data_IF_574618030897
#
_entry.id   IF_574618030897
#
_cell.length_a   1.000
_cell.length_b   1.000
_cell.length_c   1.000
_cell.angle_alpha   90.00
_cell.angle_beta   90.00
_cell.angle_gamma   90.00
#
_symmetry.space_group_name_H-M   'P 1'
#
loop_
_entity.id
_entity.type
_entity.pdbx_description
1 polymer ?
#
# COMPACT_ATOMS: atom_id res chain seq x y z
N UNK A 1 19.48 -2.63 35.18
CA UNK A 1 18.00 -1.49 35.43
C UNK A 1 16.51 -2.34 34.57
N UNK A 2 16.26 -2.54 35.97
CA UNK A 2 14.74 -3.55 35.19
C UNK A 2 13.97 -2.38 34.28
N UNK A 3 13.67 -3.12 33.24
CA UNK A 3 13.24 -2.86 31.78
C UNK A 3 11.37 -2.64 32.54
N UNK A 4 11.39 -1.61 33.16
CA UNK A 4 9.61 -1.34 33.68
C UNK A 4 8.85 -1.39 32.22
N UNK A 5 8.17 -2.56 32.19
CA UNK A 5 7.00 -1.62 30.71
C UNK A 5 6.24 -1.13 30.87
N UNK A 6 6.50 0.08 30.24
CA UNK A 6 5.52 1.06 30.21
C UNK A 6 4.38 1.04 29.67
N UNK A 7 3.30 0.72 30.48
CA UNK A 7 1.88 0.57 29.99
C UNK A 7 2.19 1.69 29.40
N UNK A 8 1.29 1.07 28.19
CA UNK A 8 1.03 2.07 26.50
C UNK A 8 -0.97 2.36 27.07
N UNK A 9 -0.99 3.24 27.30
CA UNK A 9 -2.49 3.44 27.73
C UNK A 9 -3.35 3.37 26.21
N UNK A 10 -4.16 3.02 26.13
CA UNK A 10 -5.08 2.93 24.77
C UNK A 10 -4.97 4.05 24.17
N UNK A 11 -5.05 5.49 24.49
CA UNK A 11 -4.74 6.57 24.26
C UNK A 11 -3.63 6.72 23.46
N UNK A 12 -2.34 6.19 23.53
CA UNK A 12 -0.78 6.25 23.32
C UNK A 12 -1.35 5.51 22.21
N UNK A 13 -1.87 3.92 22.41
CA UNK A 13 -1.93 3.05 20.76
C UNK A 13 -2.84 3.75 19.72
N UNK A 14 -3.61 4.32 20.16
CA UNK A 14 -4.55 5.26 19.09
C UNK A 14 -3.81 6.19 18.10
N UNK A 15 -3.10 7.14 19.03
CA UNK A 15 -2.69 8.45 18.12
C UNK A 15 -1.59 7.77 17.49
N UNK A 16 -0.36 6.51 17.93
CA UNK A 16 0.35 6.14 17.57
C UNK A 16 -0.21 5.38 15.88
N UNK A 17 -0.72 4.54 15.92
CA UNK A 17 -1.54 3.92 14.83
C UNK A 17 -2.14 4.65 14.00
N UNK A 18 -2.48 6.20 14.27
CA UNK A 18 -2.94 7.01 13.42
C UNK A 18 -1.69 7.52 12.77
N UNK A 19 -0.53 8.02 13.60
CA UNK A 19 0.56 8.53 13.02
C UNK A 19 1.48 7.80 12.21
N UNK A 20 1.37 6.37 12.06
CA UNK A 20 1.81 5.51 11.48
C UNK A 20 0.94 5.32 9.92
N UNK A 21 -0.29 5.12 10.38
CA UNK A 21 -1.49 5.55 8.89
C UNK A 21 -1.24 6.68 8.69
N UNK A 22 -1.44 7.63 8.64
CA UNK A 22 -0.67 9.23 7.87
C UNK A 22 0.59 9.24 7.37
N UNK A 23 1.78 8.71 8.03
CA UNK A 23 2.75 8.44 7.18
C UNK A 23 2.98 7.37 6.53
N UNK A 24 2.43 6.35 6.82
CA UNK A 24 2.13 5.58 5.30
C UNK A 24 1.24 6.20 4.28
N UNK A 25 0.37 6.49 4.18
CA UNK A 25 -0.65 7.71 3.20
C UNK A 25 0.47 8.80 2.36
N UNK A 26 1.27 9.44 3.28
CA UNK A 26 1.83 10.47 2.99
C UNK A 26 2.98 10.26 1.97
N UNK A 27 4.16 8.78 2.34
CA UNK A 27 4.86 8.12 1.82
C UNK A 27 4.57 7.41 0.29
N UNK A 28 3.70 6.76 0.53
CA UNK A 28 2.53 5.87 -0.53
C UNK A 28 2.53 6.82 -1.81
N UNK A 29 1.54 7.51 -1.31
CA UNK A 29 1.07 8.96 -2.46
C UNK A 29 2.03 9.69 -2.87
N UNK A 30 3.27 10.11 -2.32
CA UNK A 30 4.57 10.76 -2.72
C UNK A 30 5.13 10.01 -3.59
N UNK A 31 5.47 8.82 -2.97
CA UNK A 31 6.24 8.20 -4.44
C UNK A 31 5.76 7.45 -5.53
N UNK A 32 4.24 7.22 -5.31
CA UNK A 32 3.08 7.40 -6.52
C UNK A 32 3.37 8.31 -7.29
N UNK A 33 3.17 9.62 -7.09
CA UNK A 33 3.53 11.00 -7.78
C UNK A 33 4.59 11.14 -8.30
N UNK A 34 5.99 10.75 -7.59
CA UNK A 34 7.27 10.34 -8.15
C UNK A 34 7.45 10.04 -9.33
N UNK A 35 6.41 8.55 -9.25
CA UNK A 35 6.52 7.70 -10.34
C UNK A 35 5.65 8.45 -11.33
N UNK A 36 5.20 8.56 -11.59
CA UNK A 36 3.83 9.60 -12.47
C UNK A 36 4.89 10.49 -13.14
N UNK A 37 5.97 11.86 -12.06
CA UNK A 37 6.32 12.41 -12.89
C UNK A 37 8.13 12.39 -13.44
N UNK A 38 8.65 10.82 -13.19
CA UNK A 38 9.48 9.87 -14.12
C UNK A 38 9.29 9.63 -14.82
N UNK A 39 7.92 8.87 -15.13
CA UNK A 39 7.12 8.31 -15.89
C UNK A 39 7.08 9.34 -17.28
N UNK A 40 5.97 10.40 -16.82
CA UNK A 40 5.67 11.21 -17.92
C UNK A 40 6.25 12.07 -18.70
N UNK A 41 7.19 12.89 -17.19
CA UNK A 41 8.25 14.35 -17.58
C UNK A 41 9.25 14.06 -17.78
N UNK A 42 10.07 12.87 -17.50
CA UNK A 42 11.52 12.03 -17.62
C UNK A 42 11.84 11.18 -18.72
N UNK A 43 10.55 10.41 -18.83
CA UNK A 43 10.59 9.21 -19.49
C UNK A 43 11.75 8.15 -19.01
N UNK A 44 11.77 7.80 -17.95
CA UNK A 44 12.88 7.38 -16.90
C UNK A 44 11.81 6.12 -16.37
N UNK A 45 12.64 4.76 -16.38
CA UNK A 45 12.19 3.56 -15.81
C UNK A 45 12.08 4.39 -13.96
N UNK A 46 10.87 3.73 -13.45
CA UNK A 46 10.07 3.53 -12.56
C UNK A 46 10.11 2.30 -11.81
N UNK A 47 10.42 1.67 -11.84
CA UNK A 47 9.78 0.25 -11.87
C UNK A 47 10.23 0.31 -10.17
N UNK A 48 11.53 0.41 -9.50
CA UNK A 48 12.12 0.04 -8.59
C UNK A 48 11.05 1.09 -7.32
N UNK A 49 10.85 2.40 -7.79
CA UNK A 49 9.92 2.93 -6.73
C UNK A 49 8.36 2.23 -6.98
N UNK A 50 7.87 1.89 -7.53
CA UNK A 50 6.43 1.15 -8.07
C UNK A 50 6.46 -0.51 -7.32
N UNK A 51 7.77 -1.00 -7.58
CA UNK A 51 7.84 -2.40 -6.94
C UNK A 51 7.96 -1.79 -5.26
N UNK A 52 8.52 -0.86 -5.26
CA UNK A 52 8.76 -0.54 -3.10
C UNK A 52 6.83 -0.06 -2.79
N UNK A 53 6.52 0.75 -3.72
CA UNK A 53 5.10 0.49 -2.75
C UNK A 53 4.49 -0.67 -3.34
N UNK A 54 4.40 -1.29 -3.77
CA UNK A 54 3.73 -2.48 -4.15
C UNK A 54 4.12 -3.57 -2.95
N UNK A 55 5.48 -4.30 -2.99
CA UNK A 55 5.74 -4.99 -1.93
C UNK A 55 6.03 -4.75 -0.49
N UNK A 56 6.12 -3.00 0.04
CA UNK A 56 5.40 -2.83 1.13
C UNK A 56 3.92 -2.82 1.64
N UNK A 57 3.09 -2.95 0.63
CA UNK A 57 1.76 -2.83 0.43
C UNK A 57 1.65 -4.29 1.22
N UNK A 58 2.05 -5.31 0.25
CA UNK A 58 1.95 -6.73 0.17
C UNK A 58 2.60 -7.11 1.49
N UNK A 59 3.42 -6.55 2.14
CA UNK A 59 4.07 -6.81 3.55
C UNK A 59 2.96 -6.94 4.72
N UNK A 60 2.33 -5.52 4.66
CA UNK A 60 1.47 -5.22 5.55
C UNK A 60 0.14 -5.82 5.40
N UNK A 61 -0.18 -6.35 4.21
CA UNK A 61 -1.51 -6.89 3.69
C UNK A 61 -1.44 -8.46 4.24
N UNK A 62 -0.16 -9.15 4.20
CA UNK A 62 0.36 -10.52 4.29
C UNK A 62 -0.05 -10.37 6.24
N UNK A 63 0.59 -9.68 6.69
CA UNK A 63 0.88 -9.78 8.33
C UNK A 63 -0.84 -9.45 8.61
N UNK A 64 -1.47 -8.51 8.07
CA UNK A 64 -2.98 -8.58 8.46
C UNK A 64 -3.86 -9.55 8.25
N UNK A 65 -3.26 -10.40 6.81
CA UNK A 65 -4.11 -11.72 6.89
C UNK A 65 -4.07 -12.82 7.70
N UNK A 66 -2.35 -12.85 7.97
CA UNK A 66 -2.23 -13.90 9.06
C UNK A 66 -2.65 -13.76 10.39
N UNK A 67 -2.86 -12.29 10.98
CA UNK A 67 -3.73 -12.22 12.30
C UNK A 67 -5.44 -12.44 12.13
N UNK A 68 -5.73 -12.64 10.60
CA UNK A 68 -7.11 -13.00 10.75
C UNK A 68 -8.43 -11.70 10.57
N UNK A 69 -7.36 -10.94 10.64
CA UNK A 69 -8.53 -9.42 10.51
C UNK A 69 -9.49 -9.18 9.46
N UNK A 70 -9.73 -10.31 7.99
CA UNK A 70 -10.23 -9.65 7.22
C UNK A 70 -11.57 -10.03 7.58
N UNK A 71 -12.73 -9.04 7.26
CA UNK A 71 -14.06 -8.75 7.76
C UNK A 71 -14.12 -9.10 6.18
N UNK A 72 -15.14 -9.73 5.86
CA UNK A 72 -16.04 -10.31 5.04
C UNK A 72 -16.24 -8.92 3.71
N UNK A 73 -17.12 -8.32 4.38
CA UNK A 73 -17.73 -6.98 3.79
C UNK A 73 -15.83 -5.96 2.96
N UNK A 74 -15.03 -6.26 3.57
CA UNK A 74 -13.71 -5.68 2.72
C UNK A 74 -12.93 -6.15 1.87
N UNK A 75 -13.41 -7.90 1.44
CA UNK A 75 -13.17 -8.63 0.75
C UNK A 75 -14.00 -7.99 -0.67
N UNK A 76 -15.04 -8.22 -0.50
CA UNK A 76 -15.43 -7.61 -2.05
C UNK A 76 -15.00 -6.55 -2.72
N UNK A 77 -15.10 -5.32 -1.64
CA UNK A 77 -14.58 -4.00 -2.62
C UNK A 77 -12.72 -4.56 -3.04
N UNK A 78 -11.67 -5.08 -2.23
CA UNK A 78 -10.91 -5.53 -2.52
C UNK A 78 -10.52 -6.21 -4.15
N UNK A 79 -11.61 -7.17 -4.09
CA UNK A 79 -11.59 -8.03 -5.31
C UNK A 79 -12.10 -7.71 -6.38
N UNK A 80 -12.83 -6.41 -6.61
CA UNK A 80 -13.15 -5.65 -7.45
C UNK A 80 -12.53 -4.67 -7.78
N UNK A 81 -11.49 -4.09 -7.16
CA UNK A 81 -10.35 -2.89 -6.98
C UNK A 81 -9.48 -3.79 -8.00
N UNK A 82 -9.15 -5.21 -7.39
CA UNK A 82 -8.52 -6.45 -8.54
C UNK A 82 -8.53 -6.21 -9.45
N UNK A 83 -9.78 -6.87 -9.45
CA UNK A 83 -10.31 -7.35 -10.53
C UNK A 83 -10.42 -6.15 -11.69
N UNK A 84 -10.52 -4.84 -11.36
CA UNK A 84 -10.63 -3.72 -12.13
C UNK A 84 -9.50 -3.54 -13.21
N UNK A 85 -8.64 -3.44 -11.79
CA UNK A 85 -7.19 -3.14 -12.07
C UNK A 85 -6.54 -4.44 -13.30
N UNK A 86 -6.35 -5.37 -13.06
CA UNK A 86 -6.26 -6.36 -13.97
C UNK A 86 -6.72 -6.27 -14.90
N UNK A 87 -7.80 -6.39 -15.47
CA UNK A 87 -8.58 -5.90 -16.91
C UNK A 87 -8.09 -4.40 -17.43
N UNK A 88 -8.04 -3.29 -16.82
CA UNK A 88 -7.02 -2.48 -17.25
C UNK A 88 -5.94 -2.29 -17.66
N UNK A 89 -4.94 -3.50 -17.02
CA UNK A 89 -3.83 -3.83 -17.49
C UNK A 89 -3.65 -4.91 -19.27
N UNK A 90 -4.30 -5.70 -18.66
CA UNK A 90 -5.12 -6.45 -20.04
C UNK A 90 -5.14 -5.72 -21.34
N UNK A 91 -5.79 -4.95 -20.88
CA UNK A 91 -6.87 -4.13 -22.32
C UNK A 91 -5.18 -2.89 -22.43
N UNK A 92 -4.31 -2.37 -21.79
CA UNK A 92 -3.38 -1.96 -22.03
C UNK A 92 -2.13 -2.40 -22.61
N UNK A 93 -2.14 -3.51 -22.40
CA UNK A 93 -0.71 -4.75 -22.81
C UNK A 93 -1.34 -5.38 -24.07
N UNK A 94 -2.87 -5.78 -24.50
CA UNK A 94 -3.19 -6.26 -25.76
C UNK A 94 -3.11 -4.91 -26.88
N UNK A 95 -3.84 -3.79 -26.38
CA UNK A 95 -3.43 -2.53 -27.40
C UNK A 95 -2.05 -2.32 -27.77
N UNK A 96 -0.61 -2.50 -26.66
CA UNK A 96 0.24 -2.19 -26.91
C UNK A 96 1.16 -3.28 -27.89
N UNK A 97 0.76 -4.40 -28.19
CA UNK A 97 0.95 -5.51 -28.82
C UNK A 97 0.39 -6.12 -30.34
N UNK A 98 -0.54 -5.15 -30.25
CA UNK A 98 -0.88 -4.94 -31.57
C UNK A 98 -0.06 -4.05 -32.75
#
# INVERSE_FOLDING_TARGET
>A
MKEQEILRDERTVAVENASYRLAYVVISFGVLLSVIYRGFVLNQSSWDLLALVVLSSGIATLHQGQHKIWDQRMLLPVLALMGSSAIVAALLAWLLTR
#
